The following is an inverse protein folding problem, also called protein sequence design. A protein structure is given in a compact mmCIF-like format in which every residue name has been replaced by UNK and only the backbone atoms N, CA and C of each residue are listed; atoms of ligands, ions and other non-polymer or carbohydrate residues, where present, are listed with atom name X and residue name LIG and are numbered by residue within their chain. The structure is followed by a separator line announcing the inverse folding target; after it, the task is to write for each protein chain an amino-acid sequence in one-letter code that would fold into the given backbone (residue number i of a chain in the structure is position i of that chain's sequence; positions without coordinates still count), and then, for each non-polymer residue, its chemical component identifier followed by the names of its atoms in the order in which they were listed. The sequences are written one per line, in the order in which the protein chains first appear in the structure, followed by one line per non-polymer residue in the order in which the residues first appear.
data_IF_204126954607
#
_entry.id   IF_204126954607
#
_cell.length_a   1.000
_cell.length_b   1.000
_cell.length_c   1.000
_cell.angle_alpha   90.00
_cell.angle_beta   90.00
_cell.angle_gamma   90.00
#
_symmetry.space_group_name_H-M   'P 1'
#
loop_
_entity.id
_entity.type
_entity.pdbx_description
1 polymer ?
#
# COMPACT_ATOMS: atom_id res chain seq x y z
N UNK A 1 -2.02 -7.27 -3.57
CA UNK A 1 -1.43 -5.91 -2.85
C UNK A 1 -2.77 -4.91 -2.90
N UNK A 2 -3.50 -4.16 -2.09
CA UNK A 2 -4.23 -2.90 -2.11
C UNK A 2 -5.35 -3.62 -3.25
N UNK A 3 -6.67 -2.92 -3.19
CA UNK A 3 -7.46 -3.44 -3.63
C UNK A 3 -8.31 -2.30 -4.44
N UNK A 4 -8.40 -0.98 -4.40
CA UNK A 4 -9.00 -0.40 -5.62
C UNK A 4 -10.27 0.80 -4.34
N UNK A 5 -10.44 1.42 -4.99
CA UNK A 5 -11.71 2.25 -4.37
C UNK A 5 -12.99 1.91 -4.77
N UNK A 6 -13.21 1.13 -5.48
CA UNK A 6 -14.88 0.51 -5.65
C UNK A 6 -15.07 -0.28 -5.69
N UNK A 7 -15.79 -1.93 -5.82
CA UNK A 7 -16.69 -3.42 -5.81
C UNK A 7 -15.85 -3.85 -7.60
N UNK A 8 -16.07 -2.97 -8.65
CA UNK A 8 -15.81 -3.19 -9.30
C UNK A 8 -14.56 -3.16 -9.90
N UNK A 9 -13.84 -2.20 -9.35
CA UNK A 9 -11.99 -1.97 -9.65
C UNK A 9 -11.96 -3.05 -9.00
N UNK A 10 -12.00 -3.64 -8.06
CA UNK A 10 -11.89 -4.85 -6.95
C UNK A 10 -11.57 -6.39 -7.78
N UNK A 11 -13.06 -6.40 -8.24
CA UNK A 11 -13.71 -7.40 -9.30
C UNK A 11 -12.69 -7.62 -10.22
N UNK A 12 -12.21 -6.02 -10.77
CA UNK A 12 -11.29 -5.86 -12.25
C UNK A 12 -9.91 -6.79 -11.66
N UNK A 13 -9.23 -6.28 -10.67
CA UNK A 13 -7.86 -6.39 -10.38
C UNK A 13 -8.01 -7.87 -10.32
N UNK A 14 -8.81 -8.50 -9.56
CA UNK A 14 -9.35 -10.17 -8.90
C UNK A 14 -9.22 -10.77 -10.16
N UNK A 15 -9.73 -10.48 -11.15
CA UNK A 15 -10.15 -11.43 -12.71
C UNK A 15 -8.51 -11.15 -13.17
N UNK A 16 -7.72 -10.30 -13.20
CA UNK A 16 -6.65 -10.37 -13.63
C UNK A 16 -5.11 -10.71 -12.82
N UNK A 17 -5.49 -10.61 -11.45
CA UNK A 17 -4.53 -11.15 -10.40
C UNK A 17 -5.00 -13.34 -10.73
N UNK A 18 -5.66 -13.41 -10.79
CA UNK A 18 -6.48 -14.78 -11.11
C UNK A 18 -5.70 -15.41 -11.98
N UNK A 19 -6.13 -14.86 -12.76
CA UNK A 19 -5.53 -15.14 -14.58
C UNK A 19 -3.85 -15.19 -14.71
N UNK A 20 -3.40 -14.39 -13.71
CA UNK A 20 -1.84 -14.57 -13.77
C UNK A 20 -1.69 -15.31 -12.92
N UNK A 21 -2.19 -15.90 -11.58
CA UNK A 21 -1.80 -16.65 -10.90
C UNK A 21 -2.07 -17.79 -10.95
N UNK A 22 -3.19 -18.09 -12.21
CA UNK A 22 -3.80 -19.65 -12.27
C UNK A 22 -4.67 -19.92 -11.64
N UNK A 23 -4.92 -19.49 -10.26
CA UNK A 23 -5.70 -19.64 -9.31
C UNK A 23 -6.84 -18.88 -8.54
N UNK A 24 -7.29 -18.89 -7.41
CA UNK A 24 -7.72 -18.51 -6.29
C UNK A 24 -6.84 -16.85 -5.61
N UNK A 25 -6.68 -15.92 -5.46
CA UNK A 25 -6.39 -15.04 -4.41
C UNK A 25 -6.52 -15.65 -3.12
N UNK A 26 -5.26 -15.99 -2.06
CA UNK A 26 -5.01 -16.25 -0.81
C UNK A 26 -5.04 -15.61 0.07
N UNK A 27 -4.06 -14.43 -0.40
CA UNK A 27 -3.28 -13.53 0.42
C UNK A 27 -3.75 -12.04 0.14
N UNK A 28 -4.11 -11.18 0.95
CA UNK A 28 -4.44 -9.55 0.55
C UNK A 28 -3.94 -8.71 1.35
N UNK A 29 -2.69 -7.87 1.20
CA UNK A 29 -2.11 -6.88 2.06
C UNK A 29 -2.45 -5.47 1.86
N UNK A 30 -3.12 -5.10 2.91
CA UNK A 30 -3.55 -3.70 2.45
C UNK A 30 -2.21 -2.63 2.96
N UNK A 31 -1.55 -1.59 2.39
CA UNK A 31 -0.22 -0.89 2.69
C UNK A 31 -0.57 -0.11 3.73
N UNK A 32 -1.47 0.61 3.85
CA UNK A 32 -2.18 1.84 4.64
C UNK A 32 -3.75 2.09 4.24
N UNK A 33 -4.36 2.88 5.26
CA UNK A 33 -5.83 3.34 5.25
C UNK A 33 -6.61 3.86 4.24
N UNK A 34 -5.83 4.31 3.05
CA UNK A 34 -6.66 5.60 2.36
C UNK A 34 -7.39 4.43 1.59
N UNK A 35 -8.56 5.39 0.82
CA UNK A 35 -10.10 4.87 0.48
C UNK A 35 -9.85 3.65 -0.76
N UNK A 36 -8.47 4.36 -2.06
CA UNK A 36 -7.88 3.79 -3.28
C UNK A 36 -7.32 2.25 -3.01
N UNK A 37 -7.24 2.29 -1.70
CA UNK A 37 -6.29 0.98 -0.95
C UNK A 37 -7.27 -0.49 -0.28
N UNK A 38 -8.18 0.30 -0.13
CA UNK A 38 -8.70 -0.32 1.17
C UNK A 38 -10.59 -1.02 1.12
N UNK A 39 -11.16 0.05 -0.05
CA UNK A 39 -12.98 0.10 -0.06
C UNK A 39 -13.36 -1.29 -0.96
N UNK A 40 -12.07 -1.57 -1.79
CA UNK A 40 -12.61 -3.05 -2.30
C UNK A 40 -12.10 -4.14 -1.61
N UNK A 41 -11.69 -4.35 -0.51
CA UNK A 41 -11.41 -5.60 0.00
C UNK A 41 -12.41 -6.98 0.53
N UNK A 42 -13.44 -6.09 0.26
CA UNK A 42 -14.75 -7.38 0.80
C UNK A 42 -14.94 -8.12 -0.58
N UNK A 43 -15.04 -7.43 -1.59
CA UNK A 43 -14.30 -8.80 -2.87
C UNK A 43 -12.69 -9.68 -2.74
N UNK A 44 -12.57 -9.95 -1.78
CA UNK A 44 -11.49 -11.01 -1.26
C UNK A 44 -11.63 -11.54 -0.27
N UNK A 45 -13.33 -11.36 0.31
CA UNK A 45 -13.03 -12.14 1.94
C UNK A 45 -13.48 -13.30 1.94
N UNK A 46 -12.86 -14.04 0.99
CA UNK A 46 -12.18 -15.65 1.34
C UNK A 46 -10.95 -15.84 1.12
N UNK A 47 -9.84 -14.48 0.92
CA UNK A 47 -8.61 -14.93 1.46
C UNK A 47 -8.43 -14.07 2.76
N UNK A 48 -6.90 -14.26 3.40
CA UNK A 48 -6.34 -13.59 4.69
C UNK A 48 -5.82 -11.98 4.20
N UNK A 49 -6.41 -11.23 4.70
CA UNK A 49 -6.50 -10.00 4.42
C UNK A 49 -5.60 -9.17 5.66
N UNK A 50 -4.25 -8.83 5.29
CA UNK A 50 -3.29 -8.46 6.22
C UNK A 50 -3.18 -6.76 6.01
N UNK A 51 -2.70 -6.04 7.49
CA UNK A 51 -2.83 -4.88 7.35
C UNK A 51 -2.18 -4.34 8.80
N UNK A 52 -1.89 -2.97 9.05
CA UNK A 52 -1.34 -2.28 10.41
C UNK A 52 -2.69 -2.63 11.09
N UNK A 53 -2.08 -2.69 12.72
CA UNK A 53 -3.54 -2.79 13.46
C UNK A 53 -4.05 -1.54 13.19
N UNK A 54 -3.85 -0.44 13.63
CA UNK A 54 -4.69 0.64 13.33
C UNK A 54 -5.26 0.81 12.20
N UNK A 55 -5.28 0.13 11.10
CA UNK A 55 -5.99 0.00 9.69
C UNK A 55 -6.91 -0.53 10.30
N UNK A 56 -7.00 -1.87 11.18
CA UNK A 56 -8.16 -2.56 11.23
C UNK A 56 -9.13 -1.75 12.13
N UNK A 57 -8.87 -1.36 12.95
CA UNK A 57 -9.10 -0.32 14.12
C UNK A 57 -9.85 0.93 12.97
N UNK A 58 -9.12 1.50 12.20
CA UNK A 58 -10.23 2.68 11.15
C UNK A 58 -11.10 2.41 10.50
N UNK A 59 -10.98 0.66 9.68
CA UNK A 59 -11.90 0.36 9.32
C UNK A 59 -13.08 -0.11 9.85
N UNK A 60 -13.19 -0.61 11.16
CA UNK A 60 -14.29 -0.76 11.70
C UNK A 60 -14.34 -0.03 12.60
N UNK A 61 -14.62 1.37 12.48
CA UNK A 61 -15.04 2.75 13.05
C UNK A 61 -15.01 4.19 12.40
N UNK A 62 -14.33 4.27 11.46
CA UNK A 62 -14.34 5.64 10.59
C UNK A 62 -14.71 5.42 9.35
N UNK A 63 -15.53 4.61 8.99
CA UNK A 63 -15.84 4.60 7.75
C UNK A 63 -16.49 6.04 6.63
N UNK A 64 -17.00 6.57 7.98
CA UNK A 64 -17.53 8.14 7.44
C UNK A 64 -15.95 8.91 6.40
N UNK A 65 -15.21 8.19 7.29
CA UNK A 65 -14.13 9.42 6.40
C UNK A 65 -13.87 9.06 5.66
N UNK A 66 -13.75 7.83 5.12
CA UNK A 66 -13.61 7.11 3.73
C UNK A 66 -14.50 7.51 2.65
N UNK A 67 -15.59 7.48 3.68
CA UNK A 67 -16.38 8.27 2.18
C UNK A 67 -16.31 9.31 1.55
N UNK A 68 -15.97 10.52 2.89
CA UNK A 68 -15.99 11.78 2.24
C UNK A 68 -14.29 11.98 1.53
N UNK A 69 -13.46 11.18 2.09
CA UNK A 69 -12.27 11.33 0.97
C UNK A 69 -12.36 11.26 -0.69
N UNK A 70 -13.17 9.49 -0.34
CA UNK A 70 -13.36 9.22 -1.80
C UNK A 70 -13.84 10.24 -2.37
N UNK A 71 -15.11 10.78 -2.11
CA UNK A 71 -16.01 11.49 -2.98
C UNK A 71 -15.14 13.07 -2.67
N UNK A 72 -14.42 13.14 -2.51
CA UNK A 72 -13.35 14.55 -2.62
C UNK A 72 -12.58 14.47 -3.72
N UNK A 73 -12.12 12.90 -4.13
CA UNK A 73 -11.18 12.79 -4.76
C UNK A 73 -12.24 12.32 -6.48
N UNK A 74 -13.35 12.64 -6.12
CA UNK A 74 -14.14 12.03 -7.73
C UNK A 74 -14.73 11.06 -7.50
N UNK A 75 -15.00 10.43 -6.67
CA UNK A 75 -15.06 8.92 -6.88
C UNK A 75 -16.76 8.81 -6.94
N UNK A 76 -16.90 7.94 -7.51
CA UNK A 76 -19.20 8.28 -7.82
C UNK A 76 -19.11 7.21 -6.33
N UNK A 77 -20.33 8.05 -5.68
CA UNK A 77 -20.96 7.87 -4.20
C UNK A 77 -21.83 6.76 -4.16
N UNK A 78 -22.31 6.34 -5.09
CA UNK A 78 -23.31 5.04 -5.35
C UNK A 78 -22.08 4.08 -5.12
N UNK A 79 -21.16 4.17 -5.89
CA UNK A 79 -20.17 2.60 -5.45
C UNK A 79 -19.36 2.71 -4.35
N UNK A 80 -18.91 3.91 -3.96
CA UNK A 80 -18.32 3.87 -2.55
C UNK A 80 -19.43 3.91 -1.55
N UNK A 81 -20.55 4.05 -1.42
CA UNK A 81 -21.39 3.28 -0.72
C UNK A 81 -21.82 2.00 -0.70
N UNK A 82 -21.41 1.33 -1.84
CA UNK A 82 -21.76 -0.33 -1.64
C UNK A 82 -20.58 -0.64 -1.12
N UNK A 83 -18.82 0.08 -1.60
CA UNK A 83 -17.99 -0.58 -1.06
C UNK A 83 -18.08 -1.09 0.22
N UNK A 84 -18.17 0.67 0.99
CA UNK A 84 -18.44 0.86 2.67
C UNK A 84 -19.34 -0.07 2.88
N UNK A 85 -20.68 -0.34 2.53
CA UNK A 85 -21.71 -1.06 2.72
C UNK A 85 -21.07 -3.01 3.00
N UNK A 86 -20.14 -2.79 2.23
CA UNK A 86 -19.69 -4.29 1.53
C UNK A 86 -18.58 -5.15 3.19
N UNK A 87 -17.79 -3.31 3.24
CA UNK A 87 -16.30 -3.42 3.94
C UNK A 87 -16.54 -4.18 5.43
N UNK A 88 -15.38 -5.28 5.13
CA UNK A 88 -15.16 -6.25 6.72
C UNK A 88 -13.94 -5.73 7.58
N UNK A 89 -13.62 -5.92 8.38
CA UNK A 89 -12.18 -5.76 9.11
C UNK A 89 -11.44 -6.83 9.31
N UNK A 90 -10.17 -6.35 8.53
CA UNK A 90 -8.87 -7.14 8.04
C UNK A 90 -8.91 -8.37 9.10
N UNK A 91 -8.56 -9.38 8.95
CA UNK A 91 -8.22 -10.21 10.00
C UNK A 91 -6.85 -10.25 11.03
N UNK A 92 -5.76 -9.53 9.96
CA UNK A 92 -4.63 -9.54 10.81
C UNK A 92 -3.62 -8.45 11.27
N UNK A 93 -3.86 -8.05 12.05
CA UNK A 93 -3.75 -6.71 12.35
C UNK A 93 -2.34 -7.01 12.55
N UNK A 94 -0.77 -7.04 11.46
CA UNK A 94 0.71 -7.18 11.64
C UNK A 94 1.32 -5.69 11.58
N UNK A 95 2.51 -5.67 12.26
CA UNK A 95 4.06 -4.69 11.49
C UNK A 95 4.21 -5.80 11.05
N UNK A 96 4.86 -6.47 11.34
CA UNK A 96 5.65 -7.45 10.55
C UNK A 96 5.37 -9.77 10.33
N UNK A 97 5.15 -10.09 9.02
CA UNK A 97 5.00 -10.84 8.98
C UNK A 97 5.56 -11.53 7.83
N UNK A 98 5.72 -12.94 7.94
CA UNK A 98 6.19 -13.65 6.80
C UNK A 98 5.16 -14.70 6.43
N UNK A 99 4.40 -15.01 4.98
CA UNK A 99 3.48 -15.53 4.85
C UNK A 99 4.18 -16.50 3.61
N UNK A 100 3.83 -17.67 3.85
CA UNK A 100 4.75 -18.77 2.87
C UNK A 100 3.46 -18.65 1.61
N UNK A 101 3.87 -18.80 0.75
CA UNK A 101 3.38 -19.18 -0.81
C UNK A 101 3.00 -20.52 -1.53
N UNK A 102 4.10 -21.43 -0.18
CA UNK A 102 3.98 -22.55 -0.63
C UNK A 102 5.42 -23.09 -1.59
N UNK A 103 5.73 -22.18 -2.71
CA UNK A 103 7.73 -22.37 -3.14
C UNK A 103 8.29 -21.32 -3.08
N UNK A 104 7.33 -20.26 -2.29
CA UNK A 104 8.10 -19.24 -2.22
C UNK A 104 7.68 -18.26 -0.70
N UNK A 105 8.22 -17.33 0.13
CA UNK A 105 7.52 -16.40 1.14
C UNK A 105 8.07 -15.18 0.45
N UNK A 106 6.84 -14.19 1.24
CA UNK A 106 6.84 -12.63 1.31
C UNK A 106 6.94 -11.90 2.44
N UNK A 107 7.70 -11.06 2.60
CA UNK A 107 7.67 -10.27 3.94
C UNK A 107 7.09 -9.42 4.19
N UNK A 108 6.20 -9.00 5.40
CA UNK A 108 5.65 -7.82 5.39
C UNK A 108 6.29 -7.30 6.25
N UNK A 109 6.59 -5.66 6.17
CA UNK A 109 7.17 -5.23 6.99
C UNK A 109 6.87 -3.73 7.78
N UNK A 110 6.50 -2.88 8.31
CA UNK A 110 6.13 -1.48 8.94
C UNK A 110 7.95 -0.76 8.91
N UNK A 111 8.17 -0.14 8.03
CA UNK A 111 9.84 -0.31 7.67
C UNK A 111 9.66 1.83 8.61
N UNK A 112 8.73 2.34 8.72
CA UNK A 112 8.32 3.40 9.44
C UNK A 112 7.36 4.41 8.89
N UNK A 113 7.29 5.57 9.60
CA UNK A 113 6.09 6.47 9.17
C UNK A 113 6.66 7.36 8.03
N UNK A 114 5.29 7.52 6.94
CA UNK A 114 5.83 8.68 5.87
C UNK A 114 4.58 8.93 5.13
N UNK A 115 3.72 8.18 4.23
CA UNK A 115 2.48 8.78 3.92
C UNK A 115 1.32 8.46 4.95
N UNK A 116 1.89 7.79 5.35
CA UNK A 116 0.85 7.78 6.66
C UNK A 116 1.54 7.30 8.07
N UNK A 117 1.22 7.18 9.11
CA UNK A 117 1.45 6.45 10.66
C UNK A 117 1.81 4.86 10.87
N UNK A 118 1.22 4.31 9.81
CA UNK A 118 1.08 2.46 9.14
C UNK A 118 1.26 2.06 7.85
N UNK A 119 2.29 2.51 7.48
CA UNK A 119 2.84 2.19 5.68
C UNK A 119 3.00 1.20 5.94
N UNK A 120 2.53 -0.09 5.25
CA UNK A 120 3.33 -1.46 5.41
C UNK A 120 4.24 -1.60 4.06
N UNK A 121 4.93 -2.23 3.70
CA UNK A 121 5.91 -2.63 2.27
C UNK A 121 5.55 -4.16 2.40
N UNK A 122 5.88 -4.68 1.28
CA UNK A 122 5.58 -5.98 0.77
C UNK A 122 7.01 -6.56 0.15
N UNK A 123 7.95 -7.32 0.41
CA UNK A 123 9.13 -8.06 -0.28
C UNK A 123 9.49 -9.05 -0.63
N UNK A 124 9.24 -9.78 -2.03
CA UNK A 124 9.66 -10.33 -2.35
C UNK A 124 10.77 -10.82 -2.94
N UNK A 125 11.81 -12.24 -1.84
CA UNK A 125 12.95 -11.99 -2.38
C UNK A 125 13.04 -12.36 -4.06
N UNK A 126 14.63 -12.09 -4.27
CA UNK A 126 15.19 -12.98 -5.46
C UNK A 126 14.57 -14.25 -5.88
N UNK A 127 13.97 -14.49 -7.14
CA UNK A 127 14.44 -16.16 -7.63
C UNK A 127 16.08 -16.25 -7.90
N UNK A 128 16.07 -17.29 -8.46
CA UNK A 128 16.96 -17.58 -9.09
C UNK A 128 18.49 -16.57 -10.07
N UNK A 129 17.33 -16.25 -10.93
CA UNK A 129 17.85 -15.19 -11.91
C UNK A 129 16.92 -13.92 -11.70
N UNK A 130 16.24 -13.46 -10.97
CA UNK A 130 15.41 -12.26 -10.87
C UNK A 130 15.67 -10.79 -9.35
N UNK A 131 15.65 -10.15 -9.87
CA UNK A 131 15.34 -8.97 -8.59
C UNK A 131 14.51 -9.59 -7.72
N UNK A 132 15.22 -8.63 -6.49
CA UNK A 132 14.15 -8.08 -4.93
C UNK A 132 13.12 -7.33 -5.45
N UNK A 133 11.53 -7.74 -5.31
CA UNK A 133 10.48 -6.71 -5.79
C UNK A 133 10.03 -6.22 -3.97
N UNK A 134 9.72 -4.49 -3.96
CA UNK A 134 9.40 -4.48 -3.15
C UNK A 134 8.28 -3.39 -3.41
N UNK A 135 7.05 -4.08 -2.86
CA UNK A 135 5.96 -3.03 -2.86
C UNK A 135 5.86 -1.91 -1.81
N UNK A 136 5.73 -0.99 -2.28
CA UNK A 136 5.76 0.06 -1.25
C UNK A 136 4.50 0.97 -0.74
N UNK A 137 3.84 1.04 -1.43
CA UNK A 137 2.18 1.62 -1.32
C UNK A 137 2.85 2.95 -1.87
N UNK A 138 2.17 4.14 -1.15
CA UNK A 138 2.48 5.20 -1.85
C UNK A 138 3.76 6.43 -0.44
N UNK A 139 4.09 5.39 0.21
CA UNK A 139 5.94 5.34 0.42
C UNK A 139 6.07 6.02 -0.41
N UNK A 140 6.23 5.60 -2.28
CA UNK A 140 7.01 6.17 -3.24
C UNK A 140 6.04 5.97 -4.49
N UNK A 141 5.69 7.07 -5.38
CA UNK A 141 4.90 7.83 -5.98
C UNK A 141 5.45 8.19 -7.26
N UNK A 142 4.95 7.51 -8.58
CA UNK A 142 5.59 7.28 -9.81
C UNK A 142 4.56 8.52 -10.68
N UNK A 143 2.92 8.22 -10.31
CA UNK A 143 2.53 8.92 -11.33
C UNK A 143 2.21 10.18 -11.40
N UNK A 144 2.84 10.94 -10.02
CA UNK A 144 2.41 12.25 -9.60
C UNK A 144 3.74 12.82 -8.61
N UNK A 145 3.96 14.12 -8.11
CA UNK A 145 4.47 14.33 -6.59
C UNK A 145 3.80 13.15 -5.40
N UNK A 146 4.84 12.89 -4.50
CA UNK A 146 4.47 12.03 -3.24
C UNK A 146 3.24 13.09 -2.76
N UNK A 147 2.02 11.94 -2.31
CA UNK A 147 0.84 13.13 -1.86
C UNK A 147 1.25 13.30 -0.40
N UNK A 148 1.03 14.66 0.16
CA UNK A 148 1.47 15.18 1.52
C UNK A 148 0.21 15.14 2.19
N UNK A 149 -0.54 14.47 3.16
CA UNK A 149 -1.92 15.01 3.68
C UNK A 149 -1.61 15.28 5.50
N UNK A 150 -2.74 15.18 5.89
CA UNK A 150 -3.16 15.20 7.36
C UNK A 150 -2.48 14.39 8.07
N UNK A 151 -2.40 13.53 7.38
CA UNK A 151 -2.01 11.94 8.33
C UNK A 151 -0.31 11.62 7.97
N UNK A 152 -0.08 12.28 6.95
CA UNK A 152 1.86 12.29 6.45
C UNK A 152 2.92 12.89 7.47
N UNK A 153 3.57 11.50 8.08
CA UNK A 153 4.37 12.18 8.53
C UNK A 153 6.10 12.48 7.66
N UNK A 154 6.17 14.10 7.00
CA UNK A 154 7.12 14.37 6.10
C UNK A 154 8.73 14.01 7.03
N UNK A 155 8.81 14.71 8.16
CA UNK A 155 10.28 14.55 8.78
C UNK A 155 10.49 13.24 8.71
N UNK A 156 9.76 12.17 9.21
CA UNK A 156 10.14 11.11 9.13
C UNK A 156 10.42 9.90 7.65
N UNK A 157 9.47 10.41 6.60
CA UNK A 157 9.28 10.06 5.56
C UNK A 157 10.62 9.58 4.77
N UNK A 158 11.61 10.50 4.91
CA UNK A 158 13.08 10.16 4.20
C UNK A 158 13.76 9.18 4.74
N UNK A 159 13.83 8.81 6.21
CA UNK A 159 14.41 7.88 6.95
C UNK A 159 13.81 6.95 6.35
N UNK A 160 12.48 6.26 6.55
CA UNK A 160 11.48 5.46 6.14
C UNK A 160 12.59 5.09 4.63
N UNK A 161 12.09 5.68 3.80
CA UNK A 161 12.69 5.34 2.17
C UNK A 161 14.12 5.13 2.65
N UNK A 162 15.10 5.52 3.69
CA UNK A 162 16.37 4.57 3.55
C UNK A 162 16.02 3.64 3.55
N UNK A 163 15.39 3.03 4.88
CA UNK A 163 15.24 1.53 5.20
C UNK A 163 14.31 1.20 4.02
N UNK A 164 13.25 1.24 3.07
CA UNK A 164 13.42 0.66 1.72
C UNK A 164 14.20 0.47 0.82
N UNK A 165 14.83 1.29 0.67
CA UNK A 165 16.34 1.18 -0.28
C UNK A 165 17.19 0.52 0.57
N UNK A 166 17.39 -0.11 1.82
CA UNK A 166 18.34 -0.70 2.69
C UNK A 166 17.75 -1.98 2.57
N UNK A 167 16.66 -2.43 2.42
CA UNK A 167 15.99 -3.83 1.89
C UNK A 167 15.45 -4.18 1.02
N UNK A 168 15.22 -3.11 0.05
CA UNK A 168 15.95 -3.88 -1.28
C UNK A 168 16.71 -3.81 -1.67
N UNK A 169 17.51 -3.31 -1.76
CA UNK A 169 18.63 -3.04 -2.44
C UNK A 169 18.88 -2.01 -3.43
N UNK A 170 20.26 -2.04 -4.19
CA UNK A 170 20.56 -1.47 -5.30
C UNK A 170 19.38 -1.83 -6.72
N UNK A 171 19.70 -3.15 -7.40
CA UNK A 171 18.93 -3.87 -7.71
C UNK A 171 17.57 -4.14 -7.88
N UNK A 172 16.48 -3.64 -6.78
CA UNK A 172 15.49 -3.93 -6.85
C UNK A 172 14.53 -3.16 -7.54
N UNK A 173 13.62 -3.71 -7.84
CA UNK A 173 12.16 -3.24 -8.67
C UNK A 173 11.42 -2.73 -7.41
N UNK A 174 11.04 -1.29 -7.59
CA UNK A 174 10.08 -1.20 -6.67
C UNK A 174 8.25 -0.67 -6.73
N UNK A 175 7.48 -1.07 -6.84
CA UNK A 175 5.96 -0.94 -7.18
C UNK A 175 5.83 0.09 -6.16
N UNK A 176 5.79 0.95 -6.77
CA UNK A 176 4.81 2.58 -6.14
C UNK A 176 3.21 2.02 -5.71
N UNK A 177 2.33 2.77 -5.04
CA UNK A 177 0.99 2.91 -4.70
C UNK A 177 0.50 3.02 -6.34
N UNK A 178 0.80 4.12 -6.67
CA UNK A 178 0.36 4.51 -8.13
C UNK A 178 1.50 4.90 -9.42
N UNK A 179 1.44 4.51 -10.36
CA UNK A 179 2.22 4.76 -11.38
C UNK A 179 2.50 3.36 -11.79
N UNK A 180 4.57 3.34 -12.61
CA UNK A 180 4.84 2.18 -12.73
C UNK A 180 5.88 1.81 -12.31
N UNK A 181 6.46 0.78 -12.10
CA UNK A 181 8.03 0.04 -11.18
C UNK A 181 8.63 0.68 -11.68
N UNK A 182 9.69 1.33 -10.47
CA UNK A 182 10.31 2.49 -10.59
C UNK A 182 11.80 1.29 -9.93
N UNK A 183 13.45 1.87 -9.87
CA UNK A 183 14.64 1.77 -9.33
C UNK A 183 14.95 2.35 -7.96
N UNK A 184 16.33 2.19 -7.60
CA UNK A 184 16.58 2.44 -6.38
C UNK A 184 17.04 4.00 -6.85
N UNK A 185 17.15 4.23 -7.73
CA UNK A 185 17.46 5.97 -8.24
C UNK A 185 16.31 6.74 -7.82
N UNK A 186 15.13 6.45 -8.24
CA UNK A 186 13.92 7.24 -8.55
C UNK A 186 13.51 7.36 -7.16
N UNK A 187 13.67 6.35 -5.92
CA UNK A 187 13.34 5.93 -4.67
C UNK A 187 13.92 7.54 -3.94
N UNK A 188 15.70 7.40 -4.32
CA UNK A 188 16.48 7.84 -3.86
C UNK A 188 16.04 9.66 -4.06
N UNK A 189 15.99 9.64 -5.90
CA UNK A 189 15.23 11.16 -5.86
C UNK A 189 14.21 11.88 -5.24
N UNK A 190 12.59 10.84 -4.95
CA UNK A 190 11.92 10.82 -4.58
C UNK A 190 12.16 10.98 -2.31
N UNK A 191 13.04 10.38 -1.81
CA UNK A 191 13.53 10.51 -0.75
C UNK A 191 14.50 12.15 -0.50
N UNK A 192 15.09 12.82 -1.44
CA UNK A 192 15.61 14.02 -1.35
C UNK A 192 15.06 14.94 -1.66
N UNK A 193 14.17 14.78 -2.26
CA UNK A 193 12.74 15.83 -2.72
C UNK A 193 11.85 16.24 -1.04
N UNK A 194 11.76 15.21 -0.28
CA UNK A 194 10.98 14.73 0.24
C UNK A 194 12.36 15.78 2.12
N UNK A 195 13.09 15.47 2.13
CA UNK A 195 14.24 16.07 3.15
C UNK A 195 13.88 17.53 2.77
N UNK A 196 14.02 18.08 1.83
CA UNK A 196 14.13 19.51 1.58
C UNK A 196 12.76 19.93 1.94
N UNK A 197 11.87 19.08 1.88
CA UNK A 197 10.38 19.85 2.36
C UNK A 197 10.31 19.33 4.10
N UNK A 198 10.79 18.51 4.68
CA UNK A 198 11.23 18.62 6.17
C UNK A 198 11.79 19.38 6.64
N UNK A 199 12.51 20.15 5.93
CA UNK A 199 13.29 21.13 6.57
C UNK A 199 13.08 22.57 6.93
N UNK A 200 12.42 23.35 7.99
CA UNK A 200 11.84 23.99 7.90
C UNK A 200 12.64 24.99 7.30
N UNK A 201 11.92 26.09 6.26
CA UNK A 201 12.59 27.00 5.72
C UNK A 201 13.53 28.31 6.55
N UNK A 202 14.32 28.65 5.93
CA UNK A 202 15.34 29.70 7.04
C UNK A 202 13.65 30.69 7.12
N UNK A 203 13.69 31.26 8.24
CA UNK A 203 12.54 32.17 9.42
C UNK A 203 12.81 33.73 8.97
#
# INVERSE_FOLDING_TARGET
MDTGTTLVEAAAIDADARRIAGGPITHVVLTHKHFDHVLGSSVFAEADVYCAPEVVEYLSSATGNLRDDALGHGADAGEVDRAIAALRAPRHGVYDAVIDLGDRWVTIAHLGRGHTASDLVVVAPASDDGAVVVFTGDLVEESADPAIDADSDVPAWPATLDRVLATGGPEAIYIPGHGKAVDAEFVRRQRDWLRQRATPGPG
#
